data_IF_133027051308
#
_entry.id   IF_133027051308
#
_cell.length_a   1.000
_cell.length_b   1.000
_cell.length_c   1.000
_cell.angle_alpha   90.00
_cell.angle_beta   90.00
_cell.angle_gamma   90.00
#
_symmetry.space_group_name_H-M   'P 1'
#
loop_
_entity.id
_entity.type
_entity.pdbx_description
1 polymer ?
#
# COMPACT_ATOMS: atom_id res chain seq x y z
N UNK A 1 -10.43 -54.09 40.95
CA UNK A 1 -9.60 -52.86 40.09
C UNK A 1 -10.38 -53.16 38.88
N UNK A 2 -11.62 -52.52 38.53
CA UNK A 2 -12.31 -52.62 37.55
C UNK A 2 -11.17 -51.83 35.94
N UNK A 3 -11.26 -53.12 35.40
CA UNK A 3 -10.65 -53.01 33.87
C UNK A 3 -11.57 -52.08 32.97
N UNK A 4 -13.10 -51.67 33.21
CA UNK A 4 -13.61 -51.09 32.82
C UNK A 4 -13.38 -49.26 32.77
N UNK A 5 -12.99 -48.90 33.85
CA UNK A 5 -12.51 -47.69 34.99
C UNK A 5 -10.99 -47.11 34.27
N UNK A 6 -10.24 -47.92 33.81
CA UNK A 6 -8.66 -47.94 33.90
C UNK A 6 -8.94 -47.75 31.77
N UNK A 7 -9.86 -48.32 30.93
CA UNK A 7 -10.20 -48.13 29.72
C UNK A 7 -10.85 -46.39 29.53
N UNK A 8 -11.76 -45.88 30.29
CA UNK A 8 -12.43 -45.02 29.91
C UNK A 8 -11.23 -43.63 30.75
N UNK A 9 -10.73 -44.21 31.41
CA UNK A 9 -9.54 -43.00 31.30
C UNK A 9 -8.98 -42.63 30.07
N UNK A 10 -8.21 -44.10 29.68
CA UNK A 10 -7.75 -44.26 28.63
C UNK A 10 -7.67 -43.28 27.46
N UNK A 11 -9.27 -43.74 26.96
CA UNK A 11 -9.92 -43.66 26.01
C UNK A 11 -10.30 -41.17 25.98
N UNK A 12 -10.07 -41.32 27.69
CA UNK A 12 -10.47 -39.69 27.42
C UNK A 12 -9.11 -38.80 27.46
N UNK A 13 -7.88 -39.59 27.95
CA UNK A 13 -6.64 -38.88 27.70
C UNK A 13 -5.83 -39.10 25.96
N UNK A 14 -6.20 -40.17 25.70
CA UNK A 14 -6.21 -39.84 24.16
C UNK A 14 -6.94 -38.81 23.39
N UNK A 15 -8.21 -38.89 23.50
CA UNK A 15 -9.34 -37.66 22.75
C UNK A 15 -8.43 -36.49 23.00
N UNK A 16 -8.36 -35.64 24.21
CA UNK A 16 -7.68 -34.82 25.10
C UNK A 16 -6.42 -34.26 24.16
N UNK A 17 -5.28 -35.19 23.93
CA UNK A 17 -4.34 -35.30 23.27
C UNK A 17 -4.36 -34.65 21.61
N UNK A 18 -5.57 -35.80 21.36
CA UNK A 18 -5.95 -35.05 19.80
C UNK A 18 -6.86 -34.01 19.50
N UNK A 19 -7.48 -33.01 20.52
CA UNK A 19 -7.69 -32.05 20.41
C UNK A 19 -7.06 -30.97 20.51
N UNK A 20 -5.64 -31.04 21.52
CA UNK A 20 -4.62 -30.78 21.73
C UNK A 20 -3.90 -30.53 20.30
N UNK A 21 -3.55 -31.18 19.68
CA UNK A 21 -2.88 -31.79 18.40
C UNK A 21 -3.61 -30.86 17.21
N UNK A 22 -4.91 -31.01 17.25
CA UNK A 22 -5.91 -29.88 15.87
C UNK A 22 -5.66 -28.81 16.32
N UNK A 23 -5.12 -28.66 17.38
CA UNK A 23 -5.16 -26.78 17.99
C UNK A 23 -3.86 -26.73 17.58
N UNK A 24 -2.92 -27.03 17.83
CA UNK A 24 -1.56 -26.72 17.32
C UNK A 24 -1.97 -26.60 15.92
N UNK A 25 -1.91 -27.52 15.32
CA UNK A 25 -1.94 -27.66 13.94
C UNK A 25 -2.72 -26.44 13.07
N UNK A 26 -3.76 -25.94 13.81
CA UNK A 26 -4.44 -24.38 13.25
C UNK A 26 -4.01 -23.23 13.68
N UNK A 27 -3.12 -23.35 14.63
CA UNK A 27 -2.44 -22.35 14.70
C UNK A 27 -1.33 -22.60 13.66
N UNK A 28 -0.78 -23.59 13.58
CA UNK A 28 0.16 -23.63 12.85
C UNK A 28 0.54 -23.30 11.31
N UNK A 29 -1.05 -23.65 10.76
CA UNK A 29 -1.61 -23.47 9.66
C UNK A 29 -1.95 -21.75 9.72
N UNK A 30 -2.20 -21.10 10.24
CA UNK A 30 -2.91 -19.73 10.11
C UNK A 30 -1.20 -19.09 10.31
N UNK A 31 -0.39 -19.27 11.06
CA UNK A 31 0.78 -18.69 11.14
C UNK A 31 1.52 -18.63 9.50
N UNK A 32 1.59 -20.20 8.86
CA UNK A 32 1.78 -20.46 7.45
C UNK A 32 1.22 -19.78 6.78
N UNK A 33 0.01 -19.55 6.78
CA UNK A 33 -1.18 -18.43 5.78
C UNK A 33 -0.92 -17.33 5.64
N UNK A 34 -0.49 -16.51 7.04
CA UNK A 34 -0.28 -15.29 7.71
C UNK A 34 1.22 -14.91 6.70
N UNK A 35 2.44 -16.22 6.89
CA UNK A 35 3.68 -15.86 6.34
C UNK A 35 3.34 -15.77 4.62
N UNK A 36 2.94 -16.82 4.40
CA UNK A 36 2.48 -17.01 2.50
C UNK A 36 1.75 -15.51 2.21
N UNK A 37 1.11 -14.68 2.82
CA UNK A 37 -0.21 -13.92 2.35
C UNK A 37 1.17 -12.45 2.56
N UNK A 38 1.81 -12.16 3.33
CA UNK A 38 2.67 -11.42 3.76
C UNK A 38 3.50 -11.48 2.64
N UNK A 39 4.37 -12.84 2.31
CA UNK A 39 5.00 -13.11 0.88
C UNK A 39 4.58 -12.53 -0.18
N UNK A 40 3.25 -12.95 -0.68
CA UNK A 40 2.85 -12.62 -1.81
C UNK A 40 2.74 -10.94 -1.42
N UNK A 41 2.26 -10.26 -0.72
CA UNK A 41 1.91 -8.88 -0.90
C UNK A 41 3.48 -8.33 -0.83
N UNK A 42 4.39 -9.01 -0.62
CA UNK A 42 5.88 -8.50 -1.13
C UNK A 42 6.06 -8.41 -2.23
N UNK A 43 6.01 -10.01 -3.33
CA UNK A 43 6.05 -10.13 -4.37
C UNK A 43 5.09 -9.04 -5.49
N UNK A 44 3.91 -8.56 -4.94
CA UNK A 44 3.28 -7.48 -5.73
C UNK A 44 3.59 -6.30 -5.59
N UNK A 45 3.87 -5.58 -4.69
CA UNK A 45 4.63 -4.67 -4.29
C UNK A 45 5.55 -4.33 -5.13
N UNK A 46 6.63 -5.31 -5.34
CA UNK A 46 8.11 -5.61 -5.61
C UNK A 46 7.38 -5.42 -7.40
N UNK A 47 6.55 -5.66 -7.72
CA UNK A 47 6.12 -6.31 -9.02
C UNK A 47 5.29 -4.80 -9.89
N UNK A 48 4.53 -4.19 -8.53
CA UNK A 48 4.09 -2.65 -9.10
C UNK A 48 5.35 -1.95 -9.18
N UNK A 49 6.29 -1.83 -8.37
CA UNK A 49 7.20 -0.93 -7.69
C UNK A 49 8.01 -1.05 -9.35
N UNK A 50 8.44 -2.36 -9.97
CA UNK A 50 8.96 -2.87 -10.90
C UNK A 50 8.69 -1.92 -12.31
N UNK A 51 7.08 -2.88 -12.43
CA UNK A 51 6.41 -2.26 -13.90
C UNK A 51 6.13 -1.01 -13.46
N UNK A 52 5.85 0.31 -12.79
CA UNK A 52 5.69 1.59 -13.07
C UNK A 52 6.76 2.38 -13.44
N UNK A 53 7.90 1.40 -12.99
CA UNK A 53 9.39 2.29 -13.79
C UNK A 53 9.32 2.56 -15.44
N UNK A 54 8.63 1.44 -15.64
CA UNK A 54 8.56 0.55 -17.66
C UNK A 54 7.42 1.46 -18.08
N UNK A 55 6.16 2.36 -17.23
CA UNK A 55 5.23 2.11 -17.80
C UNK A 55 5.11 4.31 -17.37
N UNK A 56 6.08 5.07 -17.32
CA UNK A 56 5.64 6.26 -17.07
C UNK A 56 6.33 7.10 -18.71
N UNK A 57 5.42 6.32 -19.92
CA UNK A 57 6.03 6.91 -21.07
C UNK A 57 4.54 7.05 -21.72
N UNK A 58 3.45 6.77 -21.21
CA UNK A 58 1.82 7.17 -21.70
C UNK A 58 1.52 8.63 -22.57
N UNK A 59 2.19 9.43 -22.09
CA UNK A 59 1.39 10.84 -22.33
C UNK A 59 2.35 11.42 -23.34
N UNK A 60 3.33 11.18 -23.40
CA UNK A 60 4.17 11.76 -24.52
C UNK A 60 4.78 13.10 -23.83
N UNK A 61 4.47 13.30 -23.06
CA UNK A 61 4.52 14.56 -22.09
C UNK A 61 6.10 14.20 -21.25
N UNK A 62 7.02 14.43 -21.32
CA UNK A 62 8.06 14.48 -20.16
C UNK A 62 7.83 15.09 -18.62
N UNK A 63 7.60 14.38 -17.70
CA UNK A 63 7.59 14.55 -16.28
C UNK A 63 8.54 15.19 -16.18
N UNK A 64 9.53 16.23 -15.42
CA UNK A 64 10.42 16.62 -14.43
C UNK A 64 10.67 15.65 -13.39
N UNK A 65 11.95 15.49 -12.94
CA UNK A 65 11.98 14.57 -11.54
C UNK A 65 11.09 15.48 -10.57
N UNK A 66 10.87 14.53 -9.93
CA UNK A 66 10.00 15.29 -8.82
C UNK A 66 10.57 16.19 -7.36
N UNK A 67 12.07 15.69 -7.92
CA UNK A 67 12.68 16.57 -6.80
C UNK A 67 13.62 18.09 -7.27
N UNK A 68 12.95 18.80 -8.46
CA UNK A 68 13.08 19.86 -9.16
C UNK A 68 11.61 20.76 -9.23
N UNK A 69 11.64 21.26 -7.98
CA UNK A 69 10.03 22.09 -7.55
C UNK A 69 9.59 22.99 -8.31
N UNK A 70 11.09 23.68 -8.87
CA UNK A 70 10.64 25.09 -10.42
C UNK A 70 9.88 24.56 -11.55
N UNK A 71 10.80 23.35 -11.79
CA UNK A 71 10.27 22.73 -13.19
C UNK A 71 8.54 21.78 -13.10
N UNK A 72 8.28 21.31 -12.07
CA UNK A 72 7.26 20.78 -11.46
C UNK A 72 6.17 21.77 -11.46
N UNK A 73 6.32 23.00 -10.99
CA UNK A 73 5.51 24.25 -10.68
C UNK A 73 5.34 24.92 -11.96
N UNK A 74 6.25 24.74 -12.71
CA UNK A 74 6.37 25.67 -14.57
C UNK A 74 5.24 24.27 -15.35
N UNK A 75 5.27 22.88 -15.27
CA UNK A 75 4.72 22.29 -15.78
C UNK A 75 2.99 22.31 -14.99
N UNK A 76 2.73 22.84 -14.07
CA UNK A 76 1.89 22.51 -12.96
C UNK A 76 1.01 24.17 -13.85
N UNK A 77 1.71 25.15 -13.75
CA UNK A 77 1.07 26.45 -14.57
C UNK A 77 0.92 25.77 -16.03
N UNK A 78 1.51 25.27 -17.19
CA UNK A 78 1.46 24.32 -18.22
C UNK A 78 0.07 23.78 -18.31
N UNK A 79 -0.44 23.05 -17.63
CA UNK A 79 -1.39 21.95 -17.38
C UNK A 79 -2.61 23.05 -17.00
N UNK A 80 -2.63 23.60 -16.68
CA UNK A 80 -3.68 24.98 -16.23
C UNK A 80 -4.18 25.27 -17.69
N UNK A 81 -3.84 25.32 -19.06
CA UNK A 81 -4.30 26.23 -20.21
C UNK A 81 -3.72 24.92 -21.51
N UNK A 82 -2.97 23.71 -21.09
CA UNK A 82 -2.91 22.53 -21.83
C UNK A 82 -2.80 21.12 -21.56
N UNK A 83 -4.05 20.91 -22.12
CA UNK A 83 -4.90 19.91 -21.83
C UNK A 83 -3.49 18.39 -21.96
N UNK A 84 -2.62 18.09 -22.65
CA UNK A 84 -1.63 17.03 -22.36
C UNK A 84 -0.87 16.94 -21.26
N UNK A 85 -0.47 18.65 -21.06
CA UNK A 85 0.46 18.34 -19.76
C UNK A 85 -0.69 18.37 -18.20
N UNK A 86 -1.79 18.58 -18.74
CA UNK A 86 -2.94 18.22 -17.65
C UNK A 86 -2.98 16.50 -17.15
N UNK A 87 -3.42 15.79 -18.38
CA UNK A 87 -3.47 14.80 -19.12
C UNK A 87 -1.87 13.57 -17.99
N UNK A 88 -1.29 14.58 -18.44
CA UNK A 88 0.28 13.88 -17.73
C UNK A 88 0.48 13.67 -16.59
N UNK A 89 -0.09 15.01 -16.01
CA UNK A 89 0.45 14.94 -14.51
C UNK A 89 -0.73 14.40 -13.98
N UNK A 90 -2.09 13.90 -14.57
CA UNK A 90 -3.45 12.75 -13.85
C UNK A 90 -2.93 11.61 -13.71
N UNK A 91 -2.16 11.06 -15.22
CA UNK A 91 -2.11 9.55 -15.31
C UNK A 91 -0.64 9.07 -14.19
N UNK A 92 0.32 10.55 -14.29
CA UNK A 92 1.21 10.00 -13.24
C UNK A 92 0.74 10.10 -11.62
N UNK A 93 -0.13 11.00 -11.11
CA UNK A 93 -0.68 11.20 -9.74
C UNK A 93 -1.81 9.33 -10.04
N UNK A 94 -2.04 9.65 -10.71
CA UNK A 94 -3.48 8.45 -10.81
C UNK A 94 -2.64 6.88 -10.45
N UNK A 95 -1.28 7.13 -11.02
CA UNK A 95 -0.44 5.32 -10.58
C UNK A 95 -0.30 5.74 -9.03
N UNK A 96 0.11 6.73 -8.68
CA UNK A 96 0.11 6.67 -6.93
C UNK A 96 -0.95 6.45 -6.37
N UNK A 97 -2.04 7.26 -6.73
CA UNK A 97 -3.52 7.12 -5.95
C UNK A 97 -3.43 5.57 -6.02
N UNK A 98 -3.56 4.60 -7.46
CA UNK A 98 -3.51 3.53 -7.46
C UNK A 98 -2.53 2.72 -6.73
N UNK A 99 -1.36 2.99 -6.10
CA UNK A 99 -0.49 2.35 -4.88
C UNK A 99 -1.48 2.33 -3.91
N UNK A 100 -1.43 3.83 -3.10
CA UNK A 100 -1.92 4.11 -2.23
C UNK A 100 -2.89 3.34 -1.54
N UNK A 101 -3.98 3.34 -2.63
CA UNK A 101 -5.20 2.22 -2.76
C UNK A 101 -4.90 1.09 -2.62
N UNK A 102 -4.07 0.19 -3.05
CA UNK A 102 -3.76 -1.10 -3.28
C UNK A 102 -2.80 -0.79 -1.66
N UNK A 103 -2.66 -0.14 -1.03
CA UNK A 103 -1.65 -0.11 0.10
C UNK A 103 -2.37 -0.41 0.96
N UNK A 104 -4.07 0.65 0.88
CA UNK A 104 -5.00 0.75 2.26
C UNK A 104 -5.83 -0.67 2.23
N UNK A 105 -6.40 -0.93 1.43
CA UNK A 105 -7.26 -2.54 1.18
C UNK A 105 -5.91 -3.74 1.20
N UNK A 106 -4.61 -3.57 1.70
CA UNK A 106 -3.74 -4.57 2.09
C UNK A 106 -3.01 -5.94 1.02
N UNK A 107 -3.60 -5.07 -0.10
CA UNK A 107 -2.69 -5.88 -1.37
C UNK A 107 -1.48 -5.33 -1.31
N UNK A 108 -0.90 -4.63 -1.08
CA UNK A 108 1.04 -4.34 -0.94
C UNK A 108 0.98 -3.76 0.66
N UNK A 109 2.30 -4.81 0.60
CA UNK A 109 2.55 -4.53 2.27
C UNK A 109 3.13 -3.32 2.57
N UNK A 110 2.72 -2.24 3.10
CA UNK A 110 2.71 -0.82 3.86
C UNK A 110 4.26 -0.60 4.19
N UNK A 111 4.53 -1.62 5.00
CA UNK A 111 5.47 -1.40 5.46
C UNK A 111 7.33 -1.39 4.50
N UNK A 112 7.05 -2.06 3.81
CA UNK A 112 7.75 -2.23 2.77
C UNK A 112 7.95 -1.13 1.93
N UNK A 113 6.61 -0.63 1.57
CA UNK A 113 6.03 0.67 0.84
C UNK A 113 6.95 1.89 1.19
N UNK A 114 6.32 2.13 2.69
CA UNK A 114 6.85 3.04 3.26
C UNK A 114 8.04 3.14 3.23
N UNK A 115 9.32 1.87 3.69
CA UNK A 115 10.67 2.06 3.04
C UNK A 115 11.14 2.17 1.86
N UNK A 116 10.66 1.90 1.20
CA UNK A 116 11.11 1.81 -0.35
C UNK A 116 10.83 3.53 -1.30
N UNK A 117 9.35 3.74 -0.74
CA UNK A 117 9.09 5.21 -1.54
C UNK A 117 8.35 5.91 -0.60
N UNK A 118 8.51 5.73 0.48
CA UNK A 118 7.70 6.51 1.46
C UNK A 118 8.24 7.92 1.36
N UNK A 119 9.74 8.19 1.44
CA UNK A 119 10.60 9.96 1.35
C UNK A 119 9.84 9.88 -0.22
N UNK A 120 10.07 9.32 -1.14
CA UNK A 120 9.48 10.49 -2.54
C UNK A 120 7.71 10.38 -2.61
N UNK A 121 7.62 9.64 -2.13
CA UNK A 121 5.62 9.89 -1.77
C UNK A 121 5.47 11.02 -1.58
N UNK A 122 6.59 11.60 -0.40
CA UNK A 122 6.55 12.59 0.55
C UNK A 122 6.79 13.99 -0.37
N UNK A 123 7.49 13.62 -1.75
CA UNK A 123 8.10 14.30 -2.45
C UNK A 123 7.12 14.88 -3.60
N UNK A 124 6.62 13.99 -4.10
CA UNK A 124 5.30 13.74 -5.19
C UNK A 124 4.34 14.56 -4.47
N UNK A 125 3.77 14.39 -3.17
CA UNK A 125 2.75 14.79 -2.43
C UNK A 125 2.81 16.71 -2.51
N UNK A 126 4.31 16.62 -1.71
CA UNK A 126 4.74 18.69 -1.75
C UNK A 126 4.78 19.64 -3.08
N UNK A 127 5.43 18.61 -3.87
CA UNK A 127 5.61 19.01 -5.13
C UNK A 127 4.16 19.57 -5.88
N UNK A 128 3.16 18.60 -5.91
CA UNK A 128 1.77 18.55 -6.73
C UNK A 128 0.76 18.72 -5.59
N UNK A 129 1.10 18.84 -4.51
CA UNK A 129 -0.02 19.71 -3.77
C UNK A 129 -1.00 20.85 -4.61
N UNK A 130 -0.17 21.73 -4.92
CA UNK A 130 -0.83 23.09 -5.52
C UNK A 130 -1.51 22.56 -6.71
N UNK A 131 -1.36 21.88 -7.51
CA UNK A 131 -2.22 21.19 -8.64
C UNK A 131 -3.16 20.20 -8.13
N UNK A 132 -3.25 19.36 -6.71
CA UNK A 132 -4.05 18.74 -6.49
C UNK A 132 -5.25 19.54 -5.98
N UNK A 133 -4.79 20.56 -5.05
CA UNK A 133 -5.57 21.56 -4.54
C UNK A 133 -6.70 22.55 -5.53
N UNK A 134 -6.01 22.76 -6.90
CA UNK A 134 -6.39 23.29 -7.92
C UNK A 134 -7.07 22.69 -8.23
N UNK A 135 -7.23 21.44 -8.62
CA UNK A 135 -8.05 20.54 -9.30
C UNK A 135 -9.39 20.03 -8.04
N UNK A 136 -9.04 19.90 -7.11
CA UNK A 136 -9.80 19.59 -5.96
C UNK A 136 -10.65 20.77 -5.72
N UNK A 137 -10.50 21.98 -6.28
CA UNK A 137 -11.30 23.01 -5.94
C UNK A 137 -12.42 23.73 -7.64
N UNK A 138 -11.56 23.17 -8.67
CA UNK A 138 -11.93 23.50 -10.08
C UNK A 138 -13.13 22.16 -10.70
N UNK A 139 -12.74 20.76 -10.13
CA UNK A 139 -13.46 19.83 -10.44
C UNK A 139 -14.25 19.13 -9.49
N UNK A 140 -15.52 18.51 -9.61
CA UNK A 140 -16.75 17.99 -8.81
C UNK A 140 -16.50 17.11 -7.95
N UNK A 141 -15.48 15.86 -8.01
CA UNK A 141 -15.22 15.53 -6.66
C UNK A 141 -13.66 16.36 -5.84
N UNK A 142 -14.24 16.36 -4.75
CA UNK A 142 -12.94 17.02 -3.40
C UNK A 142 -12.27 15.81 -2.86
N UNK A 143 -12.66 14.58 -3.28
CA UNK A 143 -11.69 13.00 -3.61
C UNK A 143 -10.27 12.82 -3.75
N UNK A 144 -10.35 13.85 -5.26
CA UNK A 144 -8.95 13.72 -5.53
C UNK A 144 -7.40 13.39 -5.33
N UNK A 145 -6.99 12.08 -5.09
CA UNK A 145 -6.43 11.73 -4.06
C UNK A 145 -6.25 11.82 -2.76
N UNK A 146 -7.27 11.03 -2.32
CA UNK A 146 -7.60 10.98 -0.96
C UNK A 146 -6.60 9.82 -0.05
N UNK A 147 -6.77 8.89 -0.87
CA UNK A 147 -6.18 7.71 -0.71
C UNK A 147 -4.43 7.72 -0.80
N UNK A 148 -3.76 8.42 -0.95
CA UNK A 148 -2.33 8.83 -1.25
C UNK A 148 -2.13 9.91 -0.26
N UNK A 149 -3.32 11.13 -0.19
CA UNK A 149 -3.33 12.03 1.03
C UNK A 149 -3.31 10.85 2.89
N UNK A 150 -4.03 10.21 3.14
CA UNK A 150 -4.32 9.50 3.68
C UNK A 150 -3.27 8.39 4.05
N UNK A 151 -2.72 7.58 3.38
CA UNK A 151 -1.73 6.93 3.81
C UNK A 151 -0.19 7.37 4.01
N UNK A 152 -0.05 8.87 3.65
CA UNK A 152 1.07 10.10 4.08
C UNK A 152 1.14 10.42 5.23
N UNK A 153 -0.21 10.40 6.13
CA UNK A 153 -0.67 11.11 6.91
C UNK A 153 -0.13 10.00 8.29
N UNK A 154 -0.80 9.13 7.59
CA UNK A 154 -0.69 7.57 8.74
C UNK A 154 0.74 7.54 8.83
N UNK A 155 2.03 7.35 7.52
CA UNK A 155 3.69 7.42 7.49
C UNK A 155 4.02 8.26 8.67
N UNK A 156 3.37 9.87 8.48
CA UNK A 156 3.79 10.79 9.40
C UNK A 156 3.19 10.57 10.98
N UNK A 157 2.37 9.80 11.19
CA UNK A 157 1.52 9.87 12.49
C UNK A 157 2.70 8.61 13.35
N UNK A 158 3.09 7.79 12.14
CA UNK A 158 3.64 6.16 12.72
C UNK A 158 5.07 7.16 13.09
N UNK A 159 5.83 7.98 12.41
CA UNK A 159 7.17 8.25 12.69
C UNK A 159 7.38 9.38 13.59
N UNK A 160 6.38 10.10 14.10
CA UNK A 160 6.08 10.96 15.29
C UNK A 160 5.96 9.99 16.46
N UNK A 161 5.41 9.01 16.79
CA UNK A 161 5.89 7.79 17.91
C UNK A 161 6.73 7.11 18.07
N UNK A 162 7.80 7.27 17.05
CA UNK A 162 8.75 6.36 17.09
C UNK A 162 10.42 7.30 17.59
N UNK A 163 10.13 8.67 17.66
CA UNK A 163 10.68 9.54 18.27
C UNK A 163 10.67 9.77 19.81
#
# INVERSE_FOLDING_TARGET
>A
MDATATATWVLVGVSLLSAGFIGWQLIDATRARNAQTTFLRRQETMRVYVSGRAGQGGSGVELPRDSDPDAVAALIEKAKTDELSRRAIRDYLNYWESIATGARFGVLDRDMLAAQVGPKLEHIWTSYSPYIQWIRSTEVPPTFMVELEGLLREWRKASMSVA
#
